data_IF_695547404415
#
_entry.id   IF_695547404415
#
_cell.length_a   1.000
_cell.length_b   1.000
_cell.length_c   1.000
_cell.angle_alpha   90.00
_cell.angle_beta   90.00
_cell.angle_gamma   90.00
#
_symmetry.space_group_name_H-M   'P 1'
#
loop_
_entity.id
_entity.type
_entity.pdbx_description
1 polymer ?
#
# COMPACT_ATOMS: atom_id res chain seq x y z
N UNK A 1 7.14 71.14 -64.46
CA UNK A 1 7.90 71.33 -63.76
C UNK A 1 7.46 71.77 -62.03
N UNK A 2 8.44 70.93 -61.59
CA UNK A 2 8.33 70.90 -59.38
C UNK A 2 7.49 71.49 -58.98
N UNK A 3 7.17 70.76 -57.16
CA UNK A 3 8.35 70.59 -56.74
C UNK A 3 7.09 69.71 -55.26
N UNK A 4 7.19 68.79 -54.44
CA UNK A 4 7.65 68.74 -53.17
C UNK A 4 6.65 69.42 -52.14
N UNK A 5 6.07 68.69 -51.24
CA UNK A 5 5.87 69.45 -49.51
C UNK A 5 4.35 69.16 -48.89
N UNK A 6 4.70 69.08 -47.95
CA UNK A 6 4.43 69.20 -46.53
C UNK A 6 2.55 69.25 -46.64
N UNK A 7 2.37 69.43 -45.41
CA UNK A 7 2.22 68.85 -43.92
C UNK A 7 0.69 69.40 -43.48
N UNK A 8 0.52 68.67 -41.84
CA UNK A 8 -0.59 68.76 -41.15
C UNK A 8 -1.80 69.04 -41.57
N UNK A 9 -3.09 68.27 -41.20
CA UNK A 9 -4.03 68.13 -39.84
C UNK A 9 -5.12 68.89 -39.69
N UNK A 10 -6.41 68.54 -39.09
CA UNK A 10 -7.65 68.87 -38.52
C UNK A 10 -8.55 67.80 -39.83
N UNK A 11 -9.42 67.31 -38.68
CA UNK A 11 -10.57 66.23 -39.32
C UNK A 11 -11.46 68.06 -38.59
N UNK A 12 -12.96 67.53 -38.80
CA UNK A 12 -13.68 66.26 -38.92
C UNK A 12 -15.44 66.55 -39.77
N UNK A 13 -16.16 65.38 -39.46
CA UNK A 13 -17.03 64.96 -39.69
C UNK A 13 -17.62 63.84 -40.78
N UNK A 14 -17.45 62.91 -40.38
CA UNK A 14 -17.73 61.48 -40.62
C UNK A 14 -18.30 60.60 -39.93
N UNK A 15 -19.70 60.48 -39.54
CA UNK A 15 -20.82 59.46 -39.03
C UNK A 15 -19.90 58.36 -38.41
N UNK A 16 -20.55 58.50 -36.96
CA UNK A 16 -20.06 57.27 -35.68
C UNK A 16 -20.30 55.83 -36.38
N UNK A 17 -19.63 55.10 -36.88
CA UNK A 17 -19.59 53.54 -36.88
C UNK A 17 -18.82 52.76 -35.38
N UNK A 18 -19.90 52.77 -34.96
CA UNK A 18 -19.20 51.97 -33.64
C UNK A 18 -19.11 50.26 -34.39
N UNK A 19 -17.86 50.05 -34.53
CA UNK A 19 -17.39 48.78 -34.31
C UNK A 19 -17.44 48.30 -33.48
N UNK A 20 -18.32 47.33 -32.85
CA UNK A 20 -18.69 46.34 -32.00
C UNK A 20 -17.62 45.17 -32.31
N UNK A 21 -16.36 45.46 -31.70
CA UNK A 21 -14.99 44.15 -31.53
C UNK A 21 -15.78 43.33 -30.58
N UNK A 22 -15.83 41.92 -30.70
CA UNK A 22 -16.32 40.95 -30.20
C UNK A 22 -15.65 40.92 -28.89
N UNK A 23 -16.06 41.25 -27.57
CA UNK A 23 -14.78 40.69 -26.38
C UNK A 23 -14.76 39.26 -26.13
N UNK A 24 -13.72 38.77 -27.27
CA UNK A 24 -13.52 37.40 -27.19
C UNK A 24 -12.97 37.38 -25.53
N UNK A 25 -13.90 36.66 -24.86
CA UNK A 25 -14.16 36.13 -23.69
C UNK A 25 -13.36 35.26 -23.10
N UNK A 26 -11.72 35.58 -23.42
CA UNK A 26 -10.83 34.64 -22.78
C UNK A 26 -10.89 34.60 -21.11
N UNK A 27 -11.43 33.32 -21.35
CA UNK A 27 -11.77 33.02 -19.98
C UNK A 27 -10.20 33.07 -18.60
N UNK A 28 -10.43 33.42 -17.44
CA UNK A 28 -8.66 33.85 -17.17
C UNK A 28 -8.73 32.53 -16.55
N UNK A 29 -7.31 32.08 -17.16
CA UNK A 29 -6.29 30.95 -16.60
C UNK A 29 -6.55 30.70 -15.13
N UNK A 30 -7.12 31.51 -14.18
CA UNK A 30 -7.13 31.74 -12.74
C UNK A 30 -8.55 30.79 -12.02
N UNK A 31 -9.79 30.91 -13.14
CA UNK A 31 -11.26 30.47 -13.03
C UNK A 31 -10.73 29.01 -12.94
N UNK A 32 -10.87 28.55 -13.79
CA UNK A 32 -9.98 27.20 -14.25
C UNK A 32 -9.51 26.45 -12.94
N UNK A 33 -8.49 27.01 -12.74
CA UNK A 33 -7.64 26.51 -11.40
C UNK A 33 -8.58 26.27 -10.13
N UNK A 34 -9.35 27.01 -9.96
CA UNK A 34 -9.96 26.96 -8.70
C UNK A 34 -11.06 26.17 -8.63
N UNK A 35 -11.83 25.90 -10.06
CA UNK A 35 -12.64 25.15 -10.09
C UNK A 35 -12.43 23.70 -10.26
N UNK A 36 -10.78 22.96 -10.47
CA UNK A 36 -10.14 22.01 -10.78
C UNK A 36 -9.86 21.54 -8.75
N UNK A 37 -9.22 22.81 -8.08
CA UNK A 37 -9.38 22.57 -6.69
C UNK A 37 -10.41 21.69 -5.70
N UNK A 38 -11.45 23.13 -6.25
CA UNK A 38 -12.89 22.08 -5.10
C UNK A 38 -13.40 21.31 -5.66
N UNK A 39 -13.59 20.85 -6.94
CA UNK A 39 -13.69 19.18 -7.75
C UNK A 39 -12.70 17.82 -7.14
N UNK A 40 -11.63 18.73 -6.98
CA UNK A 40 -10.47 17.78 -6.16
C UNK A 40 -10.34 17.43 -4.51
N UNK A 41 -10.85 18.78 -3.82
CA UNK A 41 -11.76 18.77 -2.69
C UNK A 41 -12.45 17.72 -2.51
N UNK A 42 -13.29 17.58 -3.31
CA UNK A 42 -14.89 17.08 -3.14
C UNK A 42 -14.74 15.76 -3.22
N UNK A 43 -14.00 15.19 -4.14
CA UNK A 43 -13.45 13.49 -4.12
C UNK A 43 -12.75 13.57 -3.40
N UNK A 44 -11.52 13.98 -2.85
CA UNK A 44 -11.03 13.76 -1.32
C UNK A 44 -11.96 13.41 -0.39
N UNK A 45 -13.08 14.31 0.11
CA UNK A 45 -14.05 14.11 0.74
C UNK A 45 -14.62 12.40 1.28
N UNK A 46 -15.07 12.20 -0.38
CA UNK A 46 -16.07 11.29 -1.08
C UNK A 46 -15.42 9.79 -0.86
N UNK A 47 -13.59 10.16 -1.07
CA UNK A 47 -12.77 8.51 -0.70
C UNK A 47 -12.87 8.35 0.46
N UNK A 48 -12.27 9.43 1.75
CA UNK A 48 -12.40 9.71 2.63
C UNK A 48 -13.53 8.89 3.36
N UNK A 49 -15.17 9.21 3.06
CA UNK A 49 -16.10 8.55 3.38
C UNK A 49 -16.30 7.06 3.22
N UNK A 50 -15.66 6.91 2.10
CA UNK A 50 -15.77 5.35 1.07
C UNK A 50 -15.39 4.43 2.00
N UNK A 51 -14.06 5.01 2.36
CA UNK A 51 -12.81 4.45 3.50
C UNK A 51 -13.51 4.09 4.63
N UNK A 52 -13.99 4.83 5.32
CA UNK A 52 -14.67 4.83 6.34
C UNK A 52 -15.93 3.48 6.50
N UNK A 53 -16.48 3.88 5.37
CA UNK A 53 -17.36 2.47 5.30
C UNK A 53 -17.38 1.61 5.08
N UNK A 54 -16.30 1.55 4.03
CA UNK A 54 -15.54 0.04 3.97
C UNK A 54 -15.09 -0.90 4.93
N UNK A 55 -14.20 -0.06 6.14
CA UNK A 55 -13.27 -0.21 7.13
C UNK A 55 -14.69 -1.38 7.92
N UNK A 56 -15.96 -0.51 8.20
CA UNK A 56 -16.65 -1.09 8.90
C UNK A 56 -17.72 -2.05 8.24
N UNK A 57 -17.72 -2.00 6.92
CA UNK A 57 -18.44 -3.45 6.78
C UNK A 57 -17.57 -4.53 6.46
N UNK A 58 -16.18 -4.21 6.33
CA UNK A 58 -14.76 -5.15 6.21
C UNK A 58 -14.63 -5.92 7.57
N UNK A 59 -14.74 -5.05 8.63
CA UNK A 59 -15.19 -5.29 9.89
C UNK A 59 -15.82 -6.42 10.25
N UNK A 60 -17.33 -6.04 10.38
CA UNK A 60 -18.53 -6.81 10.04
C UNK A 60 -17.80 -8.07 9.16
N UNK A 61 -17.63 -8.17 7.84
CA UNK A 61 -17.44 -9.25 7.44
C UNK A 61 -16.69 -10.46 7.68
N UNK A 62 -15.61 -9.87 8.24
CA UNK A 62 -14.61 -10.50 9.01
C UNK A 62 -15.21 -11.13 10.36
N UNK A 63 -16.12 -10.81 11.22
CA UNK A 63 -16.98 -11.51 11.98
C UNK A 63 -17.54 -12.65 11.36
N UNK A 64 -18.54 -12.16 10.50
CA UNK A 64 -18.99 -13.27 10.04
C UNK A 64 -18.14 -13.88 9.10
N UNK A 65 -16.73 -13.79 8.51
CA UNK A 65 -15.72 -15.07 8.39
C UNK A 65 -15.17 -15.58 9.74
N UNK A 66 -15.06 -15.21 10.83
CA UNK A 66 -14.58 -15.96 11.84
C UNK A 66 -15.20 -16.74 12.89
N UNK A 67 -17.01 -16.25 12.55
CA UNK A 67 -17.90 -16.98 13.24
C UNK A 67 -18.81 -18.13 11.99
N UNK A 68 -18.36 -18.04 11.40
CA UNK A 68 -19.20 -19.65 10.50
C UNK A 68 -19.69 -20.38 10.17
N UNK A 69 -17.98 -21.46 10.91
CA UNK A 69 -17.85 -22.72 11.48
C UNK A 69 -19.46 -22.71 12.68
N UNK A 70 -19.00 -21.74 13.76
CA UNK A 70 -19.95 -22.05 14.88
C UNK A 70 -21.22 -21.53 14.76
N UNK A 71 -21.89 -20.42 13.39
CA UNK A 71 -22.73 -20.50 13.05
C UNK A 71 -23.93 -21.51 12.20
N UNK A 72 -23.30 -22.16 11.40
CA UNK A 72 -23.48 -23.06 10.55
C UNK A 72 -23.68 -24.58 11.38
N UNK A 73 -23.11 -24.64 12.13
CA UNK A 73 -23.13 -25.53 13.25
C UNK A 73 -24.52 -25.66 14.19
N UNK A 74 -24.94 -24.36 14.34
CA UNK A 74 -25.95 -24.09 15.44
C UNK A 74 -27.26 -23.85 14.24
N UNK A 75 -27.55 -23.37 13.14
CA UNK A 75 -28.52 -23.61 12.45
C UNK A 75 -27.89 -23.89 10.70
N UNK A 76 -27.82 -24.42 10.54
CA UNK A 76 -27.58 -25.49 9.23
C UNK A 76 -28.06 -24.71 7.75
N UNK A 77 -29.16 -23.51 8.11
CA UNK A 77 -29.86 -22.97 7.14
C UNK A 77 -29.28 -22.40 6.38
N UNK A 78 -29.56 -22.07 4.86
CA UNK A 78 -28.39 -21.63 3.68
C UNK A 78 -28.36 -20.04 3.97
N UNK A 79 -29.33 -19.19 4.81
CA UNK A 79 -29.46 -17.71 5.33
C UNK A 79 -27.64 -17.23 5.61
N UNK A 80 -27.04 -17.95 6.27
CA UNK A 80 -25.79 -17.70 6.35
C UNK A 80 -24.71 -17.35 5.10
N UNK A 81 -24.79 -18.41 4.13
CA UNK A 81 -24.19 -18.15 2.70
C UNK A 81 -24.68 -17.02 2.13
N UNK A 82 -26.09 -16.79 1.96
CA UNK A 82 -27.08 -15.38 1.67
C UNK A 82 -26.44 -14.44 1.83
N UNK A 83 -26.52 -14.27 3.54
CA UNK A 83 -26.04 -13.17 4.01
C UNK A 83 -24.17 -12.49 3.74
N UNK A 84 -23.77 -13.86 4.03
CA UNK A 84 -22.28 -13.79 3.34
C UNK A 84 -22.02 -13.16 2.01
N UNK A 85 -22.96 -13.75 1.30
CA UNK A 85 -22.72 -13.43 -0.56
C UNK A 85 -23.30 -11.73 -0.72
N UNK A 86 -24.15 -11.42 0.15
CA UNK A 86 -24.66 -9.87 0.05
C UNK A 86 -23.88 -9.14 0.52
N UNK A 87 -22.79 -9.15 1.44
CA UNK A 87 -22.20 -8.25 1.89
C UNK A 87 -20.81 -8.07 1.27
N UNK A 88 -20.82 -9.71 0.44
CA UNK A 88 -19.39 -9.69 -0.75
C UNK A 88 -19.74 -8.77 -1.76
N UNK A 89 -21.04 -8.91 -2.18
CA UNK A 89 -21.67 -7.86 -3.45
C UNK A 89 -21.35 -6.88 -2.97
N UNK A 90 -21.90 -6.13 -1.64
CA UNK A 90 -21.86 -4.91 -1.30
C UNK A 90 -20.41 -4.25 -1.39
N UNK A 91 -19.75 -5.15 -0.66
CA UNK A 91 -17.88 -4.79 -0.24
C UNK A 91 -17.49 -4.64 -2.15
N UNK A 92 -17.42 -5.34 -2.44
CA UNK A 92 -16.96 -4.95 -4.40
C UNK A 92 -17.77 -3.88 -5.24
N UNK A 93 -19.09 -3.46 -4.61
CA UNK A 93 -19.43 -2.24 -4.89
C UNK A 93 -18.63 -0.82 -4.39
N UNK A 94 -18.74 -1.01 -3.25
CA UNK A 94 -17.45 0.15 -2.32
C UNK A 94 -15.82 0.14 -2.89
N UNK A 95 -15.38 -0.63 -2.89
CA UNK A 95 -14.40 -1.10 -3.49
C UNK A 95 -13.87 -0.14 -5.04
N UNK A 96 -15.35 -1.16 -5.92
CA UNK A 96 -15.14 -0.19 -6.98
C UNK A 96 -15.17 1.58 -7.36
N UNK A 97 -16.47 1.49 -6.18
CA UNK A 97 -16.59 2.88 -6.07
C UNK A 97 -15.32 3.68 -5.90
N UNK A 98 -14.87 3.29 -4.95
CA UNK A 98 -13.89 3.71 -4.55
C UNK A 98 -12.08 4.10 -5.27
N UNK A 99 -12.31 3.19 -6.42
CA UNK A 99 -11.63 2.93 -7.59
C UNK A 99 -11.39 3.92 -8.19
N UNK A 100 -13.18 4.13 -8.71
CA UNK A 100 -13.57 5.66 -9.57
C UNK A 100 -12.98 6.69 -9.32
N UNK A 101 -13.87 6.88 -7.96
CA UNK A 101 -13.37 8.29 -7.25
C UNK A 101 -11.70 8.95 -7.60
N UNK A 102 -10.61 7.28 -7.27
CA UNK A 102 -9.21 7.45 -7.04
C UNK A 102 -8.88 7.49 -8.60
N UNK A 103 -9.06 7.60 -9.48
CA UNK A 103 -8.87 7.74 -10.78
C UNK A 103 -9.38 8.94 -11.52
N UNK A 104 -10.71 9.32 -10.68
CA UNK A 104 -11.07 10.75 -11.19
C UNK A 104 -10.16 11.82 -10.34
N UNK A 105 -9.73 11.66 -9.24
CA UNK A 105 -9.17 12.77 -8.29
C UNK A 105 -7.47 12.56 -8.84
N UNK A 106 -7.30 11.53 -9.99
CA UNK A 106 -5.48 11.31 -10.42
C UNK A 106 -5.98 12.42 -11.87
N UNK A 107 -7.07 12.26 -12.33
CA UNK A 107 -6.96 13.41 -13.75
C UNK A 107 -7.88 14.54 -13.18
N UNK A 108 -7.98 14.53 -11.69
CA UNK A 108 -8.02 16.23 -11.72
C UNK A 108 -6.68 17.13 -11.03
N UNK A 109 -5.56 16.37 -11.38
CA UNK A 109 -4.87 16.80 -10.81
C UNK A 109 -3.79 17.14 -11.83
N UNK A 110 -3.84 18.45 -11.91
CA UNK A 110 -3.40 19.42 -12.69
C UNK A 110 -2.17 19.94 -12.71
N UNK A 111 -0.87 19.14 -11.48
CA UNK A 111 0.33 19.38 -11.26
C UNK A 111 0.27 19.72 -9.45
N UNK A 112 1.21 19.36 -9.16
CA UNK A 112 1.26 19.87 -7.91
C UNK A 112 1.94 18.13 -7.01
N UNK A 113 3.41 18.02 -6.57
CA UNK A 113 3.75 16.90 -5.49
C UNK A 113 3.23 16.25 -4.34
N UNK A 114 2.51 17.30 -3.84
CA UNK A 114 1.72 16.80 -2.42
C UNK A 114 0.15 16.34 -2.87
N UNK A 115 -0.39 16.52 -3.67
CA UNK A 115 -1.92 15.78 -4.55
C UNK A 115 -1.59 14.77 -4.62
N UNK A 116 -0.80 14.49 -5.89
CA UNK A 116 0.07 13.53 -6.27
C UNK A 116 0.46 12.23 -5.29
N UNK A 117 0.79 12.79 -4.00
CA UNK A 117 1.31 11.72 -2.98
C UNK A 117 0.06 11.31 -2.31
N UNK A 118 -1.08 12.43 -1.83
CA UNK A 118 -2.33 12.00 -1.54
C UNK A 118 -3.08 10.95 -2.62
N UNK A 119 -2.66 10.93 -3.70
CA UNK A 119 -3.22 9.89 -4.46
C UNK A 119 -2.99 8.71 -4.24
N UNK A 120 -1.64 8.74 -4.37
CA UNK A 120 -1.04 7.45 -4.14
C UNK A 120 -1.48 6.93 -2.97
N UNK A 121 -1.39 7.98 -1.95
CA UNK A 121 -1.73 7.12 -0.69
C UNK A 121 -3.09 6.33 -0.49
N UNK A 122 -4.23 7.18 -1.63
CA UNK A 122 -5.63 6.47 -1.67
C UNK A 122 -5.77 5.07 -2.39
N UNK A 123 -4.47 5.01 -3.18
CA UNK A 123 -4.61 3.63 -4.01
C UNK A 123 -3.50 2.93 -3.19
N UNK A 124 -2.63 3.25 -2.23
CA UNK A 124 -2.33 2.33 -1.75
C UNK A 124 -3.57 1.65 -0.26
N UNK A 125 -3.84 2.66 0.23
CA UNK A 125 -5.25 2.29 1.17
C UNK A 125 -6.41 1.31 -0.04
N UNK A 126 -6.96 1.86 -0.90
CA UNK A 126 -7.16 0.86 -1.65
C UNK A 126 -7.28 -0.55 -1.96
N UNK A 127 -5.43 -0.65 -2.44
CA UNK A 127 -5.00 -1.94 -2.24
C UNK A 127 -4.78 -2.97 -1.23
N UNK A 128 -4.64 -2.02 -0.42
CA UNK A 128 -4.88 -2.98 1.01
C UNK A 128 -6.18 -3.52 1.23
N UNK A 129 -7.29 -2.78 1.50
CA UNK A 129 -8.68 -3.10 1.39
C UNK A 129 -9.20 -4.47 0.37
N UNK A 130 -8.39 -4.72 -0.80
CA UNK A 130 -8.57 -5.41 -1.79
C UNK A 130 -8.14 -6.76 -1.54
N UNK A 131 -6.47 -6.48 -0.65
CA UNK A 131 -5.95 -7.70 -0.10
C UNK A 131 -6.66 -8.36 0.92
N UNK A 132 -7.04 -7.21 1.93
CA UNK A 132 -8.15 -7.88 3.48
C UNK A 132 -8.92 -8.29 2.52
N UNK A 133 -9.93 -8.30 2.14
CA UNK A 133 -11.58 -8.32 1.28
C UNK A 133 -11.36 -9.66 0.59
N UNK A 134 -9.81 -9.98 -0.33
CA UNK A 134 -9.49 -11.32 -0.63
C UNK A 134 -9.01 -12.46 -0.11
N UNK A 135 -8.70 -11.90 1.14
CA UNK A 135 -7.94 -12.99 2.23
C UNK A 135 -9.20 -13.16 2.97
N UNK A 136 -10.56 -12.25 3.56
CA UNK A 136 -11.08 -12.64 4.16
C UNK A 136 -12.29 -13.73 3.41
N UNK A 137 -12.44 -13.60 1.93
CA UNK A 137 -13.36 -14.41 1.27
C UNK A 137 -12.11 -15.91 1.10
N UNK A 138 -11.37 -15.78 1.00
CA UNK A 138 -10.75 -17.07 0.85
C UNK A 138 -10.75 -17.82 2.46
N UNK A 139 -10.69 -17.39 3.41
CA UNK A 139 -10.77 -17.44 4.54
C UNK A 139 -12.71 -18.45 4.64
N UNK A 140 -13.64 -17.56 4.39
CA UNK A 140 -14.85 -17.88 4.44
C UNK A 140 -15.12 -19.27 3.10
N UNK A 141 -14.30 -19.37 2.05
CA UNK A 141 -13.96 -20.59 1.50
C UNK A 141 -13.51 -21.78 1.54
N UNK A 142 -12.96 -21.59 2.63
CA UNK A 142 -12.04 -22.67 3.04
C UNK A 142 -13.17 -23.30 4.56
N UNK A 143 -13.38 -21.92 5.18
CA UNK A 143 -14.56 -22.25 6.12
C UNK A 143 -15.64 -23.07 5.38
N UNK A 144 -16.03 -22.88 4.30
CA UNK A 144 -17.65 -23.35 4.04
C UNK A 144 -16.88 -24.88 3.29
N UNK A 145 -15.84 -25.47 2.36
CA UNK A 145 -15.10 -26.25 2.01
C UNK A 145 -15.04 -27.38 3.43
N UNK A 146 -14.70 -26.93 4.52
CA UNK A 146 -14.40 -27.65 5.78
C UNK A 146 -15.70 -28.01 5.91
N UNK A 147 -17.20 -27.66 6.43
CA UNK A 147 -18.30 -27.38 6.25
C UNK A 147 -19.00 -28.54 5.47
N UNK A 148 -19.07 -28.42 4.01
CA UNK A 148 -19.30 -29.13 3.26
C UNK A 148 -18.94 -30.37 3.19
N UNK A 149 -17.46 -30.84 3.41
CA UNK A 149 -16.96 -32.00 3.87
C UNK A 149 -17.26 -32.62 5.08
N UNK A 150 -17.23 -32.01 6.33
CA UNK A 150 -17.98 -32.93 7.69
C UNK A 150 -19.18 -32.86 7.69
N UNK A 151 -20.05 -32.74 7.13
CA UNK A 151 -21.85 -32.58 6.21
C UNK A 151 -22.06 -33.81 5.59
N UNK A 152 -20.58 -34.29 4.53
CA UNK A 152 -20.52 -35.19 3.98
C UNK A 152 -20.41 -36.52 4.63
N UNK A 153 -19.39 -36.29 5.61
CA UNK A 153 -19.16 -37.39 6.40
C UNK A 153 -20.11 -37.44 7.28
N UNK A 154 -20.86 -36.69 8.12
CA UNK A 154 -21.90 -36.82 9.36
C UNK A 154 -23.04 -37.47 8.15
N UNK A 155 -23.02 -37.54 6.84
CA UNK A 155 -24.01 -37.86 6.41
C UNK A 155 -24.00 -39.88 5.67
N UNK A 156 -22.65 -39.79 5.79
CA UNK A 156 -22.25 -41.13 5.45
C UNK A 156 -22.11 -41.85 6.70
N UNK A 157 -21.87 -41.43 7.94
CA UNK A 157 -21.61 -42.54 8.68
C UNK A 157 -23.67 -41.93 9.38
N UNK A 158 -24.15 -43.32 8.71
CA UNK A 158 -25.71 -43.52 9.22
C UNK A 158 -25.07 -43.93 10.68
N UNK A 159 -25.77 -43.45 11.49
CA UNK A 159 -25.97 -43.20 13.14
C UNK A 159 -25.76 -44.50 13.75
N UNK A 160 -24.99 -45.70 13.43
CA UNK A 160 -24.73 -46.71 14.03
C UNK A 160 -25.14 -46.63 15.84
N UNK A 161 -25.77 -46.07 16.17
CA UNK A 161 -26.64 -46.12 17.35
C UNK A 161 -27.65 -46.96 17.71
N UNK A 162 -27.58 -47.71 17.04
CA UNK A 162 -28.70 -49.11 16.63
C UNK A 162 -27.25 -50.27 16.82
N UNK A 163 -27.30 -50.54 18.12
CA UNK A 163 -26.89 -51.52 18.67
C UNK A 163 -25.62 -52.24 18.46
N UNK A 164 -24.19 -51.99 18.67
CA UNK A 164 -23.09 -52.60 19.27
C UNK A 164 -22.62 -53.14 20.54
N UNK A 165 -23.78 -53.12 21.23
CA UNK A 165 -23.04 -53.24 22.76
C UNK A 165 -22.99 -54.18 22.90
N UNK A 166 -21.45 -54.62 22.47
CA UNK A 166 -20.53 -55.93 22.65
C UNK A 166 -19.14 -55.49 22.51
N UNK A 167 -18.32 -56.54 23.16
CA UNK A 167 -16.53 -56.31 22.76
C UNK A 167 -16.41 -56.05 21.48
N UNK A 168 -16.95 -56.64 20.23
CA UNK A 168 -16.83 -56.31 18.50
C UNK A 168 -16.85 -55.23 18.41
N UNK A 169 -17.64 -54.52 18.47
CA UNK A 169 -18.54 -52.96 18.61
C UNK A 169 -17.09 -51.82 19.14
N UNK A 170 -16.77 -52.41 20.25
CA UNK A 170 -15.65 -51.12 20.87
C UNK A 170 -13.85 -51.42 20.02
N UNK A 171 -13.60 -52.90 19.50
CA UNK A 171 -12.64 -53.00 18.99
C UNK A 171 -12.75 -52.79 17.71
N UNK A 172 -13.61 -52.56 16.98
CA UNK A 172 -13.64 -51.98 15.33
C UNK A 172 -13.93 -50.11 15.30
N UNK A 173 -14.40 -49.47 16.27
CA UNK A 173 -13.87 -48.50 16.79
C UNK A 173 -12.99 -48.30 17.26
N UNK A 174 -11.99 -49.27 17.88
CA UNK A 174 -10.43 -48.77 18.48
C UNK A 174 -10.06 -49.05 16.55
N UNK A 175 -10.23 -49.52 16.31
CA UNK A 175 -9.32 -49.99 14.69
C UNK A 175 -9.78 -48.65 13.78
N UNK A 176 -10.63 -47.59 13.49
CA UNK A 176 -11.10 -46.94 12.79
C UNK A 176 -10.01 -46.03 13.48
N UNK A 177 -10.29 -45.48 15.01
CA UNK A 177 -9.44 -44.36 15.68
C UNK A 177 -7.73 -44.69 15.30
N UNK A 178 -7.48 -45.91 15.29
CA UNK A 178 -6.08 -46.69 14.91
C UNK A 178 -5.67 -46.29 13.68
N UNK A 179 -6.79 -46.44 12.57
CA UNK A 179 -6.41 -46.22 11.39
C UNK A 179 -6.05 -44.22 11.01
N UNK A 180 -7.59 -44.17 11.75
CA UNK A 180 -7.03 -41.89 11.45
C UNK A 180 -5.81 -41.66 12.14
N UNK A 181 -5.24 -42.31 13.35
CA UNK A 181 -4.35 -42.13 14.27
C UNK A 181 -2.98 -42.44 13.26
N UNK A 182 -3.06 -43.35 12.52
CA UNK A 182 -1.66 -43.50 11.41
C UNK A 182 -1.95 -42.64 10.28
N UNK A 183 -3.23 -42.31 9.90
CA UNK A 183 -2.68 -41.05 9.01
C UNK A 183 -2.88 -39.96 9.22
N UNK A 184 -2.72 -39.50 10.20
CA UNK A 184 -2.94 -38.11 10.69
C UNK A 184 -0.99 -38.46 11.15
N UNK A 185 -0.56 -39.45 12.12
CA UNK A 185 1.26 -39.52 12.13
C UNK A 185 2.00 -39.44 10.46
N UNK A 186 1.23 -39.76 9.44
CA UNK A 186 2.01 -39.93 7.73
C UNK A 186 1.59 -38.14 8.09
N UNK A 187 0.95 -37.50 8.09
CA UNK A 187 0.85 -36.41 7.69
C UNK A 187 1.70 -35.76 8.49
N UNK A 188 1.99 -36.15 9.65
CA UNK A 188 2.46 -35.14 10.73
C UNK A 188 4.50 -35.67 10.30
N UNK A 189 4.81 -36.64 9.98
CA UNK A 189 6.01 -36.80 9.27
C UNK A 189 6.04 -36.39 7.90
N UNK A 190 5.20 -36.25 7.23
CA UNK A 190 5.57 -35.50 5.54
C UNK A 190 5.48 -33.70 5.94
N UNK A 191 5.03 -33.58 6.74
CA UNK A 191 5.21 -32.06 7.77
C UNK A 191 6.77 -32.10 8.35
N UNK A 192 6.79 -32.67 9.12
CA UNK A 192 8.25 -32.69 9.53
C UNK A 192 9.32 -32.77 9.13
N UNK A 193 9.31 -33.83 7.68
CA UNK A 193 10.72 -33.96 6.22
C UNK A 193 10.44 -33.17 6.39
N UNK A 194 9.62 -32.20 5.46
CA UNK A 194 9.79 -31.11 4.76
C UNK A 194 10.48 -29.79 5.37
N UNK A 195 9.72 -29.50 6.88
CA UNK A 195 10.46 -28.52 7.94
C UNK A 195 11.92 -29.03 8.09
N UNK A 196 12.64 -30.38 7.98
CA UNK A 196 13.91 -30.91 7.89
C UNK A 196 14.38 -30.31 7.06
N UNK A 197 13.92 -30.29 5.90
CA UNK A 197 14.71 -30.01 4.24
C UNK A 197 14.92 -28.82 4.23
N UNK A 198 13.85 -27.66 4.94
CA UNK A 198 13.97 -26.34 5.13
C UNK A 198 14.77 -25.81 5.59
N UNK A 199 15.28 -26.38 6.72
CA UNK A 199 16.39 -25.94 7.92
C UNK A 199 17.30 -26.52 7.63
N UNK A 200 17.85 -27.17 6.47
CA UNK A 200 18.68 -27.90 5.79
C UNK A 200 18.85 -26.56 4.75
N UNK A 201 17.88 -26.04 4.17
CA UNK A 201 18.44 -24.97 3.31
C UNK A 201 18.82 -23.69 3.74
N UNK A 202 17.90 -23.64 4.93
CA UNK A 202 18.22 -22.24 5.57
C UNK A 202 19.79 -22.09 6.05
N UNK A 203 20.37 -23.35 6.52
CA UNK A 203 21.13 -23.45 7.35
C UNK A 203 22.15 -23.08 5.84
N UNK A 204 22.26 -23.43 4.81
CA UNK A 204 23.15 -23.13 3.61
C UNK A 204 22.57 -21.92 2.86
N UNK A 205 21.95 -20.95 3.51
CA UNK A 205 21.57 -19.54 3.38
C UNK A 205 22.41 -18.66 4.15
N UNK A 206 22.68 -18.98 5.36
CA UNK A 206 22.99 -18.67 6.57
C UNK A 206 24.25 -18.80 6.16
N UNK A 207 25.10 -20.26 6.07
CA UNK A 207 26.63 -20.29 5.48
C UNK A 207 26.88 -18.62 4.32
N UNK A 208 26.01 -18.61 3.34
CA UNK A 208 26.14 -18.26 2.63
C UNK A 208 26.03 -16.13 2.97
N UNK A 209 25.34 -16.04 4.07
CA UNK A 209 25.72 -14.71 4.51
C UNK A 209 26.55 -14.48 5.35
N UNK A 210 27.08 -15.48 6.28
CA UNK A 210 28.64 -15.44 6.69
C UNK A 210 29.56 -15.45 6.00
N UNK A 211 29.11 -16.06 4.99
CA UNK A 211 31.05 -15.58 3.64
C UNK A 211 30.85 -14.31 3.28
N UNK A 212 29.37 -13.45 2.56
CA UNK A 212 28.86 -12.46 2.90
C UNK A 212 29.46 -11.05 3.76
N UNK A 213 29.47 -11.68 4.77
CA UNK A 213 29.81 -10.93 6.14
C UNK A 213 31.03 -10.79 6.20
N UNK A 214 32.07 -11.64 6.27
CA UNK A 214 33.28 -12.03 6.22
C UNK A 214 33.98 -11.04 5.16
N UNK A 215 33.11 -11.09 3.14
CA UNK A 215 33.44 -10.56 2.88
C UNK A 215 33.19 -9.04 2.73
N UNK A 216 32.00 -8.33 3.50
CA UNK A 216 32.29 -6.80 3.70
C UNK A 216 32.99 -6.61 4.93
N UNK A 217 33.36 -7.59 5.95
CA UNK A 217 34.32 -7.14 6.89
C UNK A 217 35.57 -6.89 6.22
N UNK A 218 35.70 -7.82 4.96
CA UNK A 218 37.40 -7.67 4.36
C UNK A 218 37.35 -6.10 3.55
N UNK A 219 36.09 -5.49 3.49
CA UNK A 219 35.96 -4.51 2.51
C UNK A 219 35.98 -2.91 3.25
N UNK A 220 35.70 -3.35 4.50
CA UNK A 220 35.68 -2.23 6.10
C UNK A 220 36.76 -1.64 6.61
N UNK A 221 38.01 -2.06 6.33
CA UNK A 221 39.06 -1.23 6.36
C UNK A 221 39.74 -0.45 4.75
N UNK A 222 38.87 -1.08 3.72
CA UNK A 222 39.26 0.00 2.70
C UNK A 222 37.87 1.47 2.76
N UNK A 223 37.06 0.95 3.72
CA UNK A 223 35.75 2.12 3.52
C UNK A 223 36.94 3.35 4.43
N UNK A 224 37.21 2.61 5.50
CA UNK A 224 38.29 3.43 6.59
C UNK A 224 39.52 4.47 6.07
N UNK A 225 39.81 3.88 5.24
CA UNK A 225 40.80 4.50 4.59
C UNK A 225 40.45 5.29 3.78
N UNK A 226 39.42 5.56 3.43
CA UNK A 226 38.69 5.95 1.95
C UNK A 226 37.94 7.39 3.09
N UNK A 227 37.46 7.50 4.05
CA UNK A 227 37.21 7.65 5.35
C UNK A 227 38.55 8.98 5.62
N UNK A 228 39.18 8.30 6.03
CA UNK A 228 40.27 8.86 6.31
C UNK A 228 41.25 9.87 5.43
N UNK A 229 41.11 9.40 4.48
CA UNK A 229 41.59 10.33 2.75
C UNK A 229 40.43 11.36 2.71
N UNK A 230 39.37 11.21 3.26
CA UNK A 230 38.32 12.67 2.66
C UNK A 230 38.25 13.22 4.33
N UNK A 231 38.87 12.94 5.04
CA UNK A 231 39.34 13.56 6.21
C UNK A 231 40.28 14.45 5.97
N UNK A 232 41.34 13.98 5.79
CA UNK A 232 42.23 14.64 5.77
C UNK A 232 42.28 15.41 4.13
N UNK A 233 42.17 15.52 3.43
CA UNK A 233 41.48 16.35 2.49
C UNK A 233 40.99 17.69 2.84
N UNK A 234 39.57 17.51 3.79
CA UNK A 234 38.99 18.02 5.03
C UNK A 234 39.60 18.97 5.68
N UNK A 235 40.43 18.99 6.24
CA UNK A 235 41.70 19.09 7.45
C UNK A 235 42.85 20.21 6.79
N UNK A 236 43.02 19.75 5.06
CA UNK A 236 44.00 21.05 4.83
C UNK A 236 43.87 22.15 4.74
N UNK A 237 42.46 22.55 3.96
CA UNK A 237 42.27 23.89 4.47
C UNK A 237 41.91 24.44 5.47
N UNK A 238 41.04 23.63 6.27
CA UNK A 238 41.22 24.34 7.85
C UNK A 238 42.38 24.94 8.12
N UNK A 239 43.38 23.94 8.28
CA UNK A 239 44.56 24.04 8.88
C UNK A 239 45.42 24.92 7.99
N UNK A 240 45.38 25.36 6.68
CA UNK A 240 45.70 26.30 5.63
C UNK A 240 45.15 27.82 6.74
N UNK A 241 43.30 27.95 6.65
CA UNK A 241 42.94 29.11 7.06
C UNK A 241 43.24 29.38 8.34
N UNK A 242 42.84 28.73 9.53
CA UNK A 242 43.79 28.93 10.57
C UNK A 242 45.04 29.32 10.99
N UNK A 243 46.16 29.29 9.79
CA UNK A 243 47.75 29.51 10.07
C UNK A 243 47.22 30.84 9.57
N UNK A 244 47.00 31.36 8.18
CA UNK A 244 46.58 32.36 8.55
C UNK A 244 46.06 33.66 8.96
N UNK A 245 44.63 33.25 9.80
CA UNK A 245 44.21 33.90 10.65
C UNK A 245 45.60 34.41 11.81
N UNK A 246 45.99 33.14 12.17
CA UNK A 246 47.09 33.43 13.63
C UNK A 246 48.26 34.18 13.00
N UNK A 247 48.68 34.17 11.72
CA UNK A 247 49.62 34.82 11.00
C UNK A 247 48.97 36.92 11.24
N UNK A 248 48.12 36.96 10.44
CA UNK A 248 47.60 38.30 10.92
C UNK A 248 47.19 38.74 12.14
N UNK A 249 46.75 37.92 13.22
CA UNK A 249 46.50 38.97 14.95
C UNK A 249 47.65 38.77 15.35
N UNK A 250 48.92 37.93 15.32
CA UNK A 250 50.21 38.19 15.88
C UNK A 250 50.82 39.11 15.14
N UNK A 251 50.62 39.31 13.87
CA UNK A 251 51.25 40.41 13.08
C UNK A 251 50.52 41.90 13.55
N UNK A 252 49.27 41.62 14.03
CA UNK A 252 48.66 42.69 14.64
C UNK A 252 49.37 43.11 16.31
N UNK A 253 49.24 42.23 16.45
CA UNK A 253 49.35 42.44 18.12
C UNK A 253 51.02 42.79 18.09
N UNK A 254 51.90 42.60 17.13
CA UNK A 254 53.85 42.82 17.17
C UNK A 254 53.54 44.31 16.99
N UNK A 255 52.58 44.62 15.91
CA UNK A 255 52.48 46.31 15.73
C UNK A 255 51.88 47.36 16.36
N UNK A 256 50.60 46.57 17.00
CA UNK A 256 50.40 47.10 18.10
C UNK A 256 51.19 47.58 19.44
N UNK A 257 52.30 46.23 20.23
CA UNK A 257 52.81 46.50 20.66
C UNK A 257 54.71 47.43 20.70
N UNK A 258 55.01 47.19 19.30
CA UNK A 258 55.83 48.06 19.05
C UNK A 258 55.09 49.63 18.36
N UNK A 259 54.43 50.20 18.65
CA UNK A 259 53.58 51.86 18.48
C UNK A 259 53.99 51.95 20.29
#
# INVERSE_FOLDING_TARGET
>A
MLREGELLEELPSGRRFAMAYPRSNKASPAASSEVSTRVWEDLRKEARKLEGEIDIKLAAYSKLCSGYDSAKKLDPSPGHDQLAASKTVELENLLNKLSDVNEAMSGAISGGDARSHTVARHREIHHDYTKEFRRLGAMLGEARDRSELLSAENSSVPLLGVQVQGANGSLLRERATIGNANSALDATLSTATEVASSLGEQRQIFEGVTNKLTTLGSKFPVVNGLLNAIRRKKSKDTIILAAVIAACTLFTIIYWLNK
#
